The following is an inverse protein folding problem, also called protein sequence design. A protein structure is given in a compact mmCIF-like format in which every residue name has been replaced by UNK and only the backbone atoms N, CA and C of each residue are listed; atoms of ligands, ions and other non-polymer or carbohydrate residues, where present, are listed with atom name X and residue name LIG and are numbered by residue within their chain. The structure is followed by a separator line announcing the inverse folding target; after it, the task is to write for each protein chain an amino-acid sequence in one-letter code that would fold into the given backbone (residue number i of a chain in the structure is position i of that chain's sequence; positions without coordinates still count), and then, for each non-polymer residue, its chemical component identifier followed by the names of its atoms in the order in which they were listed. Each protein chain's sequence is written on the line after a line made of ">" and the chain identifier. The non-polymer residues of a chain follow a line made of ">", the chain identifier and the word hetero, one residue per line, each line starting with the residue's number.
data_IF_577555098853
#
_entry.id   IF_577555098853
#
_cell.length_a   1.000
_cell.length_b   1.000
_cell.length_c   1.000
_cell.angle_alpha   90.00
_cell.angle_beta   90.00
_cell.angle_gamma   90.00
#
_symmetry.space_group_name_H-M   'P 1'
#
loop_
_entity.id
_entity.type
_entity.pdbx_description
1 polymer ?
#
# COMPACT_ATOMS: atom_id res chain seq x y z
N UNK A 1 -18.27 -20.22 -19.42
CA UNK A 1 -17.21 -19.66 -19.22
C UNK A 1 -17.33 -19.72 -17.40
N UNK A 2 -16.27 -20.77 -16.78
CA UNK A 2 -16.21 -20.95 -14.60
C UNK A 2 -16.61 -19.52 -14.42
N UNK A 3 -17.61 -19.03 -14.00
CA UNK A 3 -17.67 -17.90 -13.27
C UNK A 3 -17.42 -17.90 -12.01
N UNK A 4 -16.49 -17.43 -11.03
CA UNK A 4 -16.00 -17.58 -9.98
C UNK A 4 -14.45 -17.49 -9.29
N UNK A 5 -14.54 -17.70 -7.90
CA UNK A 5 -12.91 -18.21 -7.62
C UNK A 5 -12.50 -19.55 -8.00
N UNK A 6 -11.61 -19.80 -8.85
CA UNK A 6 -10.96 -20.76 -9.22
C UNK A 6 -9.39 -21.32 -8.52
N UNK A 7 -9.58 -22.83 -8.24
CA UNK A 7 -7.67 -22.75 -7.47
C UNK A 7 -6.90 -22.54 -8.72
N UNK A 8 -5.92 -22.15 -8.43
CA UNK A 8 -4.31 -21.36 -9.22
C UNK A 8 -3.96 -22.77 -10.15
N UNK A 9 -3.60 -23.76 -9.20
CA UNK A 9 -3.24 -24.99 -9.83
C UNK A 9 -3.88 -25.78 -11.01
N UNK A 10 -5.09 -24.98 -11.29
CA UNK A 10 -5.97 -25.59 -12.07
C UNK A 10 -6.23 -24.36 -13.68
N UNK A 11 -5.49 -23.56 -13.47
CA UNK A 11 -5.51 -22.48 -14.51
C UNK A 11 -4.57 -22.98 -15.35
N UNK A 12 -4.31 -22.44 -16.86
CA UNK A 12 -4.01 -22.28 -18.01
C UNK A 12 -3.80 -21.57 -19.03
N UNK A 13 -2.39 -20.88 -19.61
CA UNK A 13 -2.51 -19.89 -20.23
C UNK A 13 -3.67 -20.30 -21.55
N UNK A 14 -3.98 -19.07 -21.68
CA UNK A 14 -5.61 -18.81 -22.46
C UNK A 14 -6.43 -18.46 -21.82
N UNK A 15 -6.82 -19.18 -20.47
CA UNK A 15 -7.95 -18.86 -19.50
C UNK A 15 -7.86 -17.02 -19.10
N UNK A 16 -9.13 -17.28 -18.80
CA UNK A 16 -8.66 -15.48 -18.69
C UNK A 16 -9.18 -15.06 -16.63
N UNK A 17 -8.55 -14.08 -15.88
CA UNK A 17 -8.09 -13.32 -15.03
C UNK A 17 -8.65 -12.37 -14.85
N UNK A 18 -9.91 -12.06 -14.05
CA UNK A 18 -9.88 -10.42 -13.54
C UNK A 18 -8.93 -9.45 -12.80
N UNK A 19 -8.56 -8.71 -13.49
CA UNK A 19 -6.87 -7.94 -13.05
C UNK A 19 -7.70 -6.61 -12.50
N UNK A 20 -7.03 -6.09 -11.27
CA UNK A 20 -7.35 -4.76 -10.97
C UNK A 20 -6.74 -3.65 -11.87
N UNK A 21 -7.74 -2.81 -12.14
CA UNK A 21 -7.42 -1.60 -12.77
C UNK A 21 -7.69 -0.30 -12.09
N UNK A 22 -6.79 0.59 -11.13
CA UNK A 22 -7.12 1.64 -10.56
C UNK A 22 -7.30 3.01 -10.86
N UNK A 23 -8.57 3.17 -11.48
CA UNK A 23 -8.26 4.49 -12.17
C UNK A 23 -8.99 6.21 -11.16
N UNK A 24 -8.77 6.95 -11.12
CA UNK A 24 -9.25 7.58 -10.33
C UNK A 24 -9.33 7.65 -8.63
N UNK A 25 -8.94 5.97 -8.40
CA UNK A 25 -9.48 5.68 -7.19
C UNK A 25 -9.97 5.17 -6.83
N UNK A 26 -11.08 4.52 -7.89
CA UNK A 26 -11.67 3.65 -8.41
C UNK A 26 -10.82 1.96 -8.65
N UNK A 27 -11.54 1.25 -7.44
CA UNK A 27 -10.83 -0.36 -8.42
C UNK A 27 -11.70 -0.85 -9.41
N UNK A 28 -11.25 -0.66 -10.76
CA UNK A 28 -12.21 -1.83 -11.94
C UNK A 28 -11.91 -2.95 -12.10
N UNK A 29 -12.24 -4.09 -12.49
CA UNK A 29 -11.61 -5.24 -12.51
C UNK A 29 -12.00 -5.46 -14.06
N UNK A 30 -10.91 -5.94 -14.84
CA UNK A 30 -10.49 -6.25 -16.32
C UNK A 30 -10.22 -7.29 -16.83
N UNK A 31 -11.24 -8.15 -17.32
CA UNK A 31 -10.69 -9.31 -17.75
C UNK A 31 -9.59 -9.06 -19.00
N UNK A 32 -8.44 -9.99 -18.11
CA UNK A 32 -6.95 -10.27 -18.97
C UNK A 32 -7.02 -11.40 -19.28
N UNK A 33 -6.08 -12.30 -20.95
CA UNK A 33 -5.53 -13.26 -20.85
C UNK A 33 -4.83 -13.75 -20.04
N UNK A 34 -4.87 -14.71 -19.49
CA UNK A 34 -3.26 -15.78 -18.81
C UNK A 34 -2.74 -16.06 -20.22
N UNK A 35 -1.41 -15.23 -19.98
CA UNK A 35 -0.31 -15.63 -20.69
C UNK A 35 0.77 -16.56 -20.63
N UNK A 36 1.03 -17.20 -19.74
CA UNK A 36 1.57 -18.27 -18.92
C UNK A 36 1.53 -18.69 -17.44
N UNK A 37 1.71 -19.58 -17.08
CA UNK A 37 1.44 -20.43 -15.61
C UNK A 37 2.61 -21.06 -15.43
N UNK A 38 3.21 -20.89 -13.65
CA UNK A 38 4.34 -20.70 -13.31
C UNK A 38 4.05 -22.10 -12.00
N UNK A 39 4.88 -22.91 -11.88
CA UNK A 39 4.65 -23.82 -11.01
C UNK A 39 6.44 -23.90 -10.03
N UNK A 40 6.74 -24.03 -8.67
CA UNK A 40 7.70 -23.97 -8.00
C UNK A 40 8.14 -24.74 -6.75
N UNK A 41 8.51 -25.74 -6.85
CA UNK A 41 8.48 -25.86 -4.88
C UNK A 41 9.70 -25.17 -4.61
N UNK A 42 9.08 -24.19 -3.37
CA UNK A 42 9.68 -23.60 -2.40
C UNK A 42 10.15 -24.35 -0.85
N UNK A 43 11.28 -23.52 0.03
CA UNK A 43 11.57 -24.48 0.87
C UNK A 43 11.08 -23.66 1.97
N UNK A 44 10.71 -22.29 1.43
CA UNK A 44 9.59 -21.35 2.45
C UNK A 44 8.56 -20.57 2.00
N UNK A 45 7.32 -20.34 2.83
CA UNK A 45 6.06 -19.97 2.21
C UNK A 45 6.04 -19.10 4.10
N UNK A 46 5.28 -17.93 3.84
CA UNK A 46 4.43 -16.96 4.75
C UNK A 46 2.88 -17.30 4.61
N UNK A 47 2.53 -17.61 6.17
CA UNK A 47 1.05 -18.07 5.97
C UNK A 47 0.70 -16.80 6.57
N UNK A 48 -0.56 -15.81 5.98
CA UNK A 48 -0.73 -14.59 6.53
C UNK A 48 -2.50 -14.95 7.05
N UNK A 49 -2.71 -14.92 8.13
CA UNK A 49 -3.79 -14.52 8.67
C UNK A 49 -4.53 -13.18 8.75
N UNK A 50 -5.54 -13.07 7.79
CA UNK A 50 -6.08 -11.41 7.77
C UNK A 50 -7.72 -11.56 7.81
N UNK A 51 -8.28 -10.53 8.30
CA UNK A 51 -9.53 -10.29 8.49
C UNK A 51 -10.15 -9.20 7.87
N UNK A 52 -11.21 -9.07 7.47
CA UNK A 52 -11.93 -8.27 6.08
C UNK A 52 -12.55 -6.98 6.94
N UNK A 53 -13.41 -6.18 6.86
CA UNK A 53 -13.90 -4.58 7.68
C UNK A 53 -15.06 -5.64 8.44
N UNK A 54 -15.89 -6.71 8.03
CA UNK A 54 -16.79 -7.51 8.83
C UNK A 54 -16.41 -8.25 10.08
N UNK A 55 -14.84 -8.73 10.13
CA UNK A 55 -14.49 -9.61 11.32
C UNK A 55 -14.11 -10.80 10.39
N UNK A 56 -14.74 -11.16 9.20
CA UNK A 56 -14.18 -12.29 9.11
C UNK A 56 -12.64 -12.93 8.39
N UNK A 57 -12.31 -14.10 8.53
CA UNK A 57 -10.97 -14.34 8.98
C UNK A 57 -10.62 -15.30 7.23
N UNK A 58 -9.30 -14.75 6.51
CA UNK A 58 -9.22 -15.70 5.83
C UNK A 58 -7.76 -16.11 6.27
N UNK A 59 -7.10 -16.64 5.31
CA UNK A 59 -5.56 -17.26 5.42
C UNK A 59 -4.61 -17.13 3.60
N UNK A 60 -3.78 -16.07 3.54
CA UNK A 60 -3.20 -16.34 2.30
C UNK A 60 -1.96 -16.79 2.46
N UNK A 61 -1.46 -17.82 1.75
CA UNK A 61 0.38 -18.19 1.57
C UNK A 61 0.92 -18.20 0.65
N UNK A 62 1.92 -17.23 0.66
CA UNK A 62 3.01 -16.62 -0.21
C UNK A 62 4.08 -16.91 -0.21
N UNK A 63 5.14 -17.18 -0.97
CA UNK A 63 6.77 -16.79 -1.00
C UNK A 63 6.80 -15.58 0.27
N UNK A 64 7.93 -15.49 0.67
CA UNK A 64 8.73 -14.52 1.42
C UNK A 64 8.89 -13.44 0.40
N UNK A 65 9.51 -13.49 -0.44
CA UNK A 65 9.40 -12.46 -1.89
C UNK A 65 8.51 -12.02 -2.74
N UNK A 66 7.13 -12.76 -1.96
CA UNK A 66 6.36 -11.85 -3.05
C UNK A 66 5.45 -10.89 -3.03
N UNK A 67 5.40 -10.18 -4.03
CA UNK A 67 4.62 -8.44 -3.67
C UNK A 67 3.51 -8.61 -3.36
N UNK A 68 3.06 -8.00 -2.19
CA UNK A 68 1.59 -7.55 -1.88
C UNK A 68 1.93 -5.84 -2.22
N UNK A 69 0.55 -5.65 -2.41
CA UNK A 69 0.21 -4.15 -2.81
C UNK A 69 0.05 -3.25 -1.91
N UNK A 70 0.47 -2.47 -1.66
CA UNK A 70 0.22 -0.86 -0.75
C UNK A 70 -0.73 -0.29 -1.14
N UNK A 71 -2.00 0.34 -0.82
CA UNK A 71 -2.80 1.20 -1.19
C UNK A 71 -2.59 2.38 -1.02
N UNK A 72 -1.46 2.82 -0.03
CA UNK A 72 -1.84 3.74 0.73
C UNK A 72 -0.30 4.61 -0.19
N UNK A 73 0.57 3.82 -0.46
CA UNK A 73 1.92 4.27 -0.68
C UNK A 73 2.15 3.74 -2.43
N UNK A 74 1.53 3.45 -3.02
CA UNK A 74 0.77 3.00 -4.47
C UNK A 74 2.39 2.34 -5.07
N UNK A 75 2.95 1.04 -4.03
CA UNK A 75 4.26 0.71 -4.35
C UNK A 75 3.90 -1.08 -3.67
N UNK A 76 4.72 -1.85 -4.26
CA UNK A 76 4.92 -3.34 -4.26
C UNK A 76 5.20 -3.35 -3.24
N UNK A 77 5.08 -4.39 -1.84
CA UNK A 77 6.36 -4.86 -0.82
C UNK A 77 6.66 -6.48 -0.79
N UNK A 78 7.39 -6.75 -0.60
CA UNK A 78 7.59 -8.13 -0.43
C UNK A 78 6.65 -8.39 1.39
N UNK A 79 6.03 -9.73 0.95
CA UNK A 79 5.17 -10.17 2.17
C UNK A 79 6.14 -11.01 3.28
N UNK A 80 7.24 -10.86 3.00
CA UNK A 80 7.86 -11.03 4.70
C UNK A 80 8.25 -8.98 5.04
N UNK A 81 7.93 -7.98 4.42
CA UNK A 81 8.48 -7.04 4.76
C UNK A 81 6.92 -6.02 5.31
N UNK A 82 5.79 -6.45 5.01
CA UNK A 82 4.46 -6.65 4.71
C UNK A 82 4.41 -5.89 6.12
N UNK A 83 3.72 -4.14 6.46
CA UNK A 83 3.08 -3.83 7.66
C UNK A 83 2.16 -4.25 7.84
N UNK A 84 1.29 -5.17 9.01
CA UNK A 84 0.28 -5.80 9.73
C UNK A 84 -0.30 -4.56 9.60
N UNK A 85 -0.20 -3.02 9.63
CA UNK A 85 -1.12 -2.22 9.81
C UNK A 85 -1.76 -1.50 8.56
N UNK A 86 -0.80 -1.95 7.57
CA UNK A 86 -1.34 -1.51 6.15
C UNK A 86 -2.55 -2.44 5.13
N UNK A 87 -3.57 -1.44 5.20
CA UNK A 87 -5.03 -2.53 4.67
C UNK A 87 -4.39 -3.08 3.21
N UNK A 88 -4.78 -4.08 2.86
CA UNK A 88 -5.02 -5.25 1.90
C UNK A 88 -6.61 -4.62 0.88
N UNK A 89 -6.38 -4.62 -0.49
CA UNK A 89 -7.39 -4.75 -1.14
C UNK A 89 -7.38 -5.90 -2.14
N UNK A 90 -8.99 -5.82 -1.31
CA UNK A 90 -9.97 -7.60 -1.61
C UNK A 90 -10.27 -6.97 -3.41
N UNK A 91 -10.87 -7.52 -3.95
CA UNK A 91 -11.73 -8.24 -5.29
C UNK A 91 -12.65 -7.42 -5.43
N UNK A 92 -13.62 -7.22 -3.87
CA UNK A 92 -14.56 -6.63 -3.85
C UNK A 92 -14.65 -5.38 -3.56
N UNK A 93 -13.71 -4.72 -3.26
CA UNK A 93 -13.01 -3.25 -3.20
C UNK A 93 -13.06 -2.86 -1.39
N UNK A 94 -13.36 -4.10 -1.03
CA UNK A 94 -12.93 -4.24 0.85
C UNK A 94 -11.55 -3.96 1.10
N UNK A 95 -11.56 -3.50 2.57
CA UNK A 95 -10.03 -3.57 2.90
C UNK A 95 -10.14 -4.69 3.52
N UNK A 96 -9.21 -5.28 4.02
CA UNK A 96 -8.71 -6.22 5.33
C UNK A 96 -7.35 -6.25 5.66
N UNK A 97 -6.96 -6.44 6.88
CA UNK A 97 -6.13 -6.11 7.70
C UNK A 97 -5.00 -7.65 8.20
N UNK A 98 -4.04 -7.48 8.52
CA UNK A 98 -2.63 -8.99 8.39
C UNK A 98 -3.29 -8.69 10.45
N UNK A 99 -3.62 -9.90 10.29
CA UNK A 99 -3.73 -10.41 12.34
C UNK A 99 -2.26 -10.80 12.50
N UNK A 100 -2.03 -11.83 11.30
CA UNK A 100 -0.71 -12.68 11.76
C UNK A 100 0.15 -12.93 10.51
N UNK A 101 1.62 -12.80 10.26
CA UNK A 101 2.37 -13.37 9.51
C UNK A 101 3.03 -14.68 10.37
N UNK A 102 3.14 -15.76 9.75
CA UNK A 102 4.19 -16.95 10.04
C UNK A 102 4.53 -17.84 8.97
N UNK A 103 6.19 -17.54 9.10
CA UNK A 103 7.03 -18.39 8.36
C UNK A 103 6.84 -19.97 8.54
N UNK A 104 6.84 -20.84 7.40
CA UNK A 104 6.45 -22.37 7.42
C UNK A 104 7.81 -22.71 6.42
N UNK A 105 8.44 -23.39 6.99
CA UNK A 105 9.59 -24.05 6.66
C UNK A 105 9.25 -25.61 6.17
N UNK A 106 10.05 -25.97 4.88
CA UNK A 106 9.18 -27.25 4.21
C UNK A 106 9.58 -27.58 3.03
N UNK A 107 8.61 -28.39 2.36
CA UNK A 107 8.41 -28.41 0.96
C UNK A 107 6.85 -27.83 0.18
N UNK A 108 7.00 -26.79 -0.30
CA UNK A 108 5.72 -26.38 -0.65
C UNK A 108 5.71 -26.36 -1.69
N UNK A 109 5.28 -26.49 -2.59
CA UNK A 109 4.42 -26.27 -4.36
C UNK A 109 3.27 -24.83 -4.67
N UNK A 110 4.30 -23.99 -4.99
CA UNK A 110 3.63 -22.74 -4.85
C UNK A 110 3.50 -22.47 -6.37
N UNK A 111 2.66 -21.84 -6.70
CA UNK A 111 2.60 -21.12 -8.38
C UNK A 111 1.79 -19.98 -8.54
N UNK A 112 2.24 -19.29 -9.66
CA UNK A 112 2.07 -17.86 -10.37
C UNK A 112 1.49 -17.83 -11.56
N UNK A 113 0.69 -16.81 -12.04
CA UNK A 113 0.44 -17.05 -13.46
C UNK A 113 0.65 -15.40 -14.32
N UNK A 114 1.02 -15.36 -15.55
CA UNK A 114 1.14 -14.05 -15.98
C UNK A 114 -0.69 -13.94 -16.32
N UNK A 115 -0.66 -12.77 -16.96
CA UNK A 115 -1.61 -12.24 -17.45
C UNK A 115 -1.09 -11.23 -18.43
N UNK A 116 -1.85 -10.67 -19.62
CA UNK A 116 -1.97 -9.90 -20.20
C UNK A 116 -2.34 -8.38 -19.79
N UNK A 117 -1.28 -7.91 -20.41
CA UNK A 117 -1.88 -6.52 -20.21
C UNK A 117 -1.54 -5.84 -18.70
N UNK A 118 -1.73 -6.53 -17.70
CA UNK A 118 -1.27 -6.39 -16.43
C UNK A 118 -0.71 -7.66 -15.59
N UNK A 119 -0.02 -7.12 -14.58
CA UNK A 119 0.68 -7.90 -13.77
C UNK A 119 0.19 -8.49 -12.47
N UNK A 120 -0.98 -8.01 -12.08
CA UNK A 120 -1.43 -8.47 -11.02
C UNK A 120 -2.74 -8.94 -11.04
N UNK A 121 -2.85 -9.89 -9.91
CA UNK A 121 -4.41 -10.41 -9.71
C UNK A 121 -4.82 -10.90 -8.90
N UNK A 122 -6.11 -11.44 -8.34
CA UNK A 122 -6.55 -11.66 -7.24
C UNK A 122 -6.10 -13.01 -6.37
N UNK A 123 -5.80 -13.35 -5.04
CA UNK A 123 -5.75 -14.92 -4.85
C UNK A 123 -5.67 -14.73 -3.25
N UNK A 124 -6.74 -15.88 -3.47
CA UNK A 124 -7.30 -16.23 -1.33
C UNK A 124 -7.74 -17.45 -1.32
N UNK A 125 -7.76 -17.95 -0.04
CA UNK A 125 -8.61 -18.77 0.05
C UNK A 125 -9.45 -19.91 -1.19
N UNK A 126 -9.44 -20.60 -1.09
CA UNK A 126 -10.32 -21.48 -1.72
C UNK A 126 -12.04 -21.54 -1.17
N UNK A 127 -12.39 -20.84 0.25
CA UNK A 127 -13.21 -20.72 0.55
C UNK A 127 -13.41 -19.87 1.73
N UNK A 128 -14.41 -18.74 1.66
CA UNK A 128 -14.14 -18.00 2.78
C UNK A 128 -14.35 -15.96 2.17
N UNK A 129 -13.33 -15.62 3.17
CA UNK A 129 -13.11 -14.44 3.08
C UNK A 129 -12.49 -13.89 1.71
N UNK A 130 -12.99 -13.02 0.63
CA UNK A 130 -12.50 -13.00 -0.57
C UNK A 130 -10.93 -12.46 -0.96
N UNK A 131 -10.99 -12.80 -2.21
CA UNK A 131 -9.23 -12.44 -2.56
C UNK A 131 -8.45 -11.22 -1.98
N UNK A 132 -7.18 -11.23 -2.04
CA UNK A 132 -6.54 -10.40 -1.72
C UNK A 132 -5.68 -9.92 -2.94
N UNK A 133 -5.35 -8.99 -3.43
CA UNK A 133 -4.56 -8.39 -4.53
C UNK A 133 -3.41 -8.41 -4.25
N UNK A 134 -2.12 -9.50 -5.45
CA UNK A 134 -1.65 -9.72 -5.50
C UNK A 134 -0.80 -9.39 -6.93
N UNK A 135 0.33 -9.66 -6.41
CA UNK A 135 1.36 -8.89 -7.91
C UNK A 135 2.52 -9.99 -8.18
N UNK A 136 2.25 -9.72 -9.77
CA UNK A 136 4.02 -11.09 -10.85
C UNK A 136 5.19 -10.50 -9.78
N UNK A 137 5.78 -11.79 -9.52
CA UNK A 137 6.92 -11.14 -9.15
C UNK A 137 8.04 -10.61 -9.96
N UNK A 138 7.64 -10.45 -11.49
CA UNK A 138 8.95 -10.15 -12.72
C UNK A 138 8.28 -8.59 -13.22
N UNK A 139 7.90 -8.20 -12.62
CA UNK A 139 7.80 -6.38 -12.63
C UNK A 139 8.77 -5.27 -12.27
N UNK A 140 9.90 -5.09 -12.63
CA UNK A 140 10.95 -4.50 -12.48
C UNK A 140 10.48 -2.71 -11.67
N UNK A 141 9.07 -2.71 -11.28
CA UNK A 141 8.96 -1.16 -11.79
C UNK A 141 8.20 -1.05 -10.21
N UNK A 142 8.60 -0.90 -9.35
CA UNK A 142 8.25 -0.47 -7.81
C UNK A 142 8.27 -1.90 -6.84
N UNK A 143 8.54 -3.04 -6.87
CA UNK A 143 9.21 -3.44 -6.00
C UNK A 143 10.12 -2.85 -5.33
N UNK A 144 9.64 -2.43 -3.96
CA UNK A 144 10.96 -2.26 -2.97
C UNK A 144 10.84 -3.76 -2.09
N UNK A 145 12.07 -3.88 -1.95
CA UNK A 145 12.44 -4.70 -0.34
C UNK A 145 12.50 -3.43 0.34
N UNK A 146 11.41 -3.93 0.80
CA UNK A 146 11.51 -3.07 2.47
C UNK A 146 12.71 -3.52 3.49
N UNK A 147 13.72 -2.87 3.04
CA UNK A 147 14.63 -3.38 4.10
C UNK A 147 14.28 -2.73 5.19
N UNK A 148 15.28 -3.24 6.31
CA UNK A 148 14.99 -2.60 7.58
C UNK A 148 15.09 -1.23 7.71
N UNK A 149 16.38 -0.84 6.92
CA UNK A 149 16.80 1.02 6.62
C UNK A 149 15.52 1.61 6.01
N UNK A 150 14.94 1.79 4.83
CA UNK A 150 13.51 2.25 4.65
C UNK A 150 12.26 2.62 5.44
N UNK A 151 11.80 1.14 6.11
CA UNK A 151 11.02 1.40 7.05
C UNK A 151 11.14 2.04 8.57
N UNK A 152 12.20 1.59 9.24
CA UNK A 152 13.02 2.54 10.25
C UNK A 152 13.16 4.04 10.27
N UNK A 153 13.77 4.36 8.95
CA UNK A 153 13.63 5.53 8.71
C UNK A 153 12.73 6.39 8.79
N UNK A 154 11.57 5.99 8.03
CA UNK A 154 10.15 6.20 8.02
C UNK A 154 9.54 6.63 9.09
N UNK A 155 9.72 5.59 10.10
CA UNK A 155 9.17 5.71 11.54
C UNK A 155 10.07 6.19 12.55
N UNK A 156 11.39 6.09 12.57
CA UNK A 156 11.87 7.05 13.01
C UNK A 156 11.86 8.79 12.64
N UNK A 157 11.61 9.21 11.41
CA UNK A 157 11.18 10.44 10.69
C UNK A 157 10.04 10.74 11.44
N UNK A 158 8.61 9.97 11.81
CA UNK A 158 7.64 9.98 12.28
C UNK A 158 7.89 10.32 14.06
N UNK A 159 8.81 9.54 14.52
CA UNK A 159 8.58 9.47 15.78
C UNK A 159 9.90 10.88 16.14
N UNK A 160 10.76 11.11 15.88
CA UNK A 160 11.46 12.44 15.69
C UNK A 160 10.37 13.84 15.37
N UNK A 161 9.40 13.61 14.72
CA UNK A 161 8.38 14.24 14.52
C UNK A 161 7.83 14.59 16.04
N UNK A 162 6.74 13.22 16.48
CA UNK A 162 6.64 13.19 17.69
C UNK A 162 6.72 14.12 18.94
N UNK A 163 8.28 13.56 18.94
CA UNK A 163 8.79 14.08 19.83
C UNK A 163 9.06 15.58 20.47
N UNK A 164 9.11 16.18 19.00
CA UNK A 164 9.19 17.77 19.42
C UNK A 164 7.97 18.42 18.95
N UNK A 165 6.85 18.02 18.58
CA UNK A 165 5.76 18.29 18.24
C UNK A 165 3.95 17.44 18.61
N UNK A 166 3.19 17.92 19.21
CA UNK A 166 2.01 17.36 19.04
C UNK A 166 0.72 17.85 17.36
N UNK A 167 1.45 16.55 17.21
CA UNK A 167 0.79 16.51 15.33
C UNK A 167 -0.76 15.73 15.49
N UNK A 168 -0.81 15.37 16.73
CA UNK A 168 -2.20 14.69 16.85
C UNK A 168 -2.01 13.14 16.22
N UNK A 169 -3.11 12.43 16.45
CA UNK A 169 -3.63 11.08 16.46
C UNK A 169 -3.49 10.61 14.50
N UNK A 170 -3.13 9.72 14.13
CA UNK A 170 -3.44 9.33 12.42
C UNK A 170 -5.04 8.97 12.43
N UNK A 171 -5.71 10.14 12.32
CA UNK A 171 -6.95 9.96 12.00
C UNK A 171 -7.52 10.09 10.56
N UNK A 172 -8.36 9.25 9.88
CA UNK A 172 -9.34 9.19 8.74
C UNK A 172 -9.33 10.50 8.16
N UNK A 173 -9.29 11.15 7.11
CA UNK A 173 -9.97 11.67 6.65
C UNK A 173 -10.56 11.82 4.98
N UNK A 174 -11.51 12.48 4.48
CA UNK A 174 -11.97 12.42 3.27
C UNK A 174 -11.64 13.38 2.43
N UNK A 175 -11.33 13.07 1.22
CA UNK A 175 -11.29 14.27 0.66
C UNK A 175 -11.36 14.13 -1.13
N UNK A 176 -12.09 14.64 -1.77
CA UNK A 176 -12.88 14.95 -2.84
C UNK A 176 -13.18 13.32 -2.94
N UNK A 177 -13.79 12.55 -2.10
CA UNK A 177 -14.59 11.53 -2.35
C UNK A 177 -13.58 10.22 -1.93
N UNK A 178 -12.49 10.73 -1.52
CA UNK A 178 -10.43 9.61 -1.39
C UNK A 178 -10.75 9.68 0.13
N UNK A 179 -10.45 8.57 0.95
CA UNK A 179 -9.88 8.41 2.05
C UNK A 179 -8.66 8.24 2.08
N UNK A 180 -7.80 9.03 3.02
CA UNK A 180 -6.36 9.32 3.39
C UNK A 180 -6.21 9.59 4.33
N UNK A 181 -5.19 8.97 5.29
CA UNK A 181 -4.47 8.96 6.38
C UNK A 181 -3.25 9.91 6.44
N UNK A 182 -3.28 11.37 7.16
CA UNK A 182 -2.07 11.91 7.70
C UNK A 182 -1.33 11.27 8.79
N UNK A 183 -0.12 11.28 8.49
CA UNK A 183 0.70 11.04 9.41
C UNK A 183 0.47 11.83 11.32
N UNK A 184 -0.73 12.86 11.14
CA UNK A 184 -0.97 13.33 11.91
C UNK A 184 -2.01 14.24 11.65
N UNK A 185 -2.98 14.03 12.65
CA UNK A 185 -4.50 15.01 12.45
C UNK A 185 -4.56 15.64 13.40
N UNK A 186 -4.67 17.19 13.94
CA UNK A 186 -4.45 17.82 15.47
C UNK A 186 -5.93 18.78 14.77
N UNK A 187 -7.38 18.30 14.95
CA UNK A 187 -8.29 19.26 14.89
C UNK A 187 -8.60 20.56 15.86
N UNK A 188 -7.82 20.25 17.14
CA UNK A 188 -8.46 21.68 18.13
C UNK A 188 -7.45 22.62 17.60
N UNK A 189 -6.11 22.10 17.16
CA UNK A 189 -5.51 23.08 16.69
C UNK A 189 -5.17 23.71 15.50
N UNK A 190 -5.98 22.98 14.73
CA UNK A 190 -6.15 23.32 13.29
C UNK A 190 -5.01 23.20 12.37
N UNK A 191 -4.39 21.88 12.52
CA UNK A 191 -3.38 21.31 12.17
C UNK A 191 -3.39 19.74 11.03
N UNK A 192 -2.96 19.48 10.10
CA UNK A 192 -2.77 18.39 9.46
C UNK A 192 -1.56 18.56 9.26
N UNK A 193 -0.96 17.22 9.48
CA UNK A 193 0.45 16.99 9.67
C UNK A 193 0.95 15.54 8.48
N UNK A 194 1.93 15.35 7.70
CA UNK A 194 2.69 14.52 7.10
C UNK A 194 4.02 14.46 7.51
N UNK A 195 4.91 13.40 7.66
CA UNK A 195 6.23 13.13 7.33
C UNK A 195 6.69 12.48 6.40
N UNK A 196 7.75 12.99 6.08
CA UNK A 196 7.98 12.15 4.52
C UNK A 196 10.26 12.50 4.97
N UNK A 197 10.36 11.29 5.32
CA UNK A 197 11.97 11.06 5.71
C UNK A 197 12.47 10.62 4.54
N UNK A 198 12.52 11.43 3.34
CA UNK A 198 12.96 10.96 2.02
C UNK A 198 14.02 11.85 1.43
N UNK A 199 15.12 11.52 0.62
CA UNK A 199 16.52 12.44 -0.14
C UNK A 199 15.48 13.07 -0.79
N UNK A 200 14.67 13.24 -1.81
CA UNK A 200 13.71 13.96 -2.52
C UNK A 200 12.08 13.36 -2.71
N UNK A 201 11.54 14.92 -2.74
CA UNK A 201 10.04 14.93 -1.99
C UNK A 201 9.70 15.85 -3.23
N UNK A 202 8.74 15.25 -3.87
CA UNK A 202 7.57 16.16 -5.18
C UNK A 202 6.56 16.17 -4.62
N UNK A 203 5.32 17.34 -5.00
CA UNK A 203 4.13 17.70 -5.20
C UNK A 203 3.34 16.60 -5.40
N UNK A 204 3.26 15.57 -4.52
CA UNK A 204 2.32 14.43 -5.15
C UNK A 204 0.80 14.34 -4.73
N UNK A 205 -0.11 13.35 -5.91
CA UNK A 205 -1.08 13.57 -5.95
C UNK A 205 -2.17 13.83 -4.00
N UNK A 206 -1.25 12.91 -2.84
CA UNK A 206 -1.56 12.70 -1.67
C UNK A 206 -0.91 14.15 -1.01
N UNK A 207 -0.24 14.97 -1.30
CA UNK A 207 0.27 15.96 -0.38
C UNK A 207 -0.68 17.35 -1.27
N UNK A 208 -1.19 17.39 -2.56
CA UNK A 208 -2.48 18.12 -2.79
C UNK A 208 -3.22 17.95 -2.32
N UNK A 209 -4.26 16.48 -2.22
CA UNK A 209 -5.13 16.17 -1.33
C UNK A 209 -5.08 16.95 0.17
N UNK A 210 -3.94 16.53 0.85
CA UNK A 210 -3.88 17.11 2.28
C UNK A 210 -4.20 18.53 2.16
N UNK A 211 -3.25 19.16 1.11
CA UNK A 211 -3.16 20.77 0.96
C UNK A 211 -4.85 20.99 0.45
N UNK A 212 -5.41 20.75 0.30
CA UNK A 212 -6.81 20.67 -0.38
C UNK A 212 -7.90 20.92 0.87
N UNK A 213 -7.64 19.93 1.67
CA UNK A 213 -8.69 19.32 2.58
C UNK A 213 -8.09 20.52 4.11
N UNK A 214 -6.67 20.46 4.46
CA UNK A 214 -6.70 21.48 4.95
C UNK A 214 -7.06 23.38 4.67
N UNK A 215 -7.08 23.39 3.40
CA UNK A 215 -7.46 24.81 3.14
C UNK A 215 -9.04 24.37 3.35
N UNK A 216 -9.75 23.39 3.00
CA UNK A 216 -11.29 23.57 3.14
C UNK A 216 -11.72 23.93 4.30
N UNK A 217 -10.73 23.24 4.98
CA UNK A 217 -10.87 23.11 6.74
C UNK A 217 -10.91 24.40 7.26
N UNK A 218 -9.69 25.29 6.77
CA UNK A 218 -9.49 26.17 7.38
C UNK A 218 -7.93 26.00 8.44
N UNK A 219 -7.34 25.09 8.00
CA UNK A 219 -6.19 24.34 8.65
C UNK A 219 -5.23 24.52 8.30
N UNK A 220 -3.66 24.32 8.95
CA UNK A 220 -2.52 24.46 8.32
C UNK A 220 -1.37 23.09 8.10
N UNK A 221 -1.48 23.14 6.89
CA UNK A 221 -0.85 21.64 6.41
C UNK A 221 0.47 21.93 6.94
N UNK A 222 1.24 20.95 7.64
CA UNK A 222 2.68 20.84 8.03
C UNK A 222 3.58 19.53 7.48
N UNK A 223 4.20 20.14 6.49
CA UNK A 223 5.13 18.94 5.77
C UNK A 223 6.08 18.72 6.68
N UNK A 224 6.88 18.23 7.15
CA UNK A 224 7.97 17.61 7.40
C UNK A 224 8.53 16.80 6.58
N UNK A 225 9.98 17.00 5.93
CA UNK A 225 10.74 16.81 4.88
C UNK A 225 12.08 16.63 5.98
N UNK A 226 13.05 15.26 5.20
CA UNK A 226 14.25 15.34 6.17
C UNK A 226 15.62 16.35 5.53
N UNK A 227 15.73 16.78 6.36
CA UNK A 227 16.91 18.10 6.30
C UNK A 227 17.67 17.77 5.05
N UNK A 228 17.92 18.34 4.04
CA UNK A 228 18.35 18.97 3.14
C UNK A 228 17.73 17.72 1.69
N UNK A 229 16.52 17.40 2.14
CA UNK A 229 16.06 17.17 0.66
C UNK A 229 15.70 17.77 -0.36
N UNK A 230 15.55 17.04 -1.40
CA UNK A 230 15.51 17.93 -2.72
C UNK A 230 13.99 17.99 -3.02
N UNK A 231 13.53 19.43 -3.32
CA UNK A 231 11.96 19.62 -3.24
C UNK A 231 12.13 19.66 -4.56
N UNK A 232 10.94 19.05 -5.19
CA UNK A 232 10.24 19.21 -6.72
C UNK A 232 10.01 21.26 -6.42
N UNK A 233 9.82 21.46 -7.55
CA UNK A 233 9.15 23.33 -8.63
C UNK A 233 7.91 22.91 -7.94
N UNK A 234 6.84 22.41 -8.35
CA UNK A 234 5.41 22.37 -7.97
C UNK A 234 5.58 22.76 -6.54
N UNK A 235 6.59 21.69 -5.37
CA UNK A 235 5.82 21.79 -3.75
C UNK A 235 6.62 23.14 -3.12
N UNK A 236 8.28 23.68 -4.09
CA UNK A 236 8.01 24.86 -3.45
C UNK A 236 7.49 26.03 -4.08
N UNK A 237 6.86 25.95 -4.68
CA UNK A 237 5.54 27.06 -5.55
C UNK A 237 4.41 26.83 -4.53
N UNK A 238 4.03 25.32 -3.82
CA UNK A 238 2.64 25.41 -3.32
C UNK A 238 3.37 26.14 -1.95
N UNK A 239 4.48 25.92 -1.81
CA UNK A 239 4.76 26.88 -0.29
C UNK A 239 4.99 27.95 -0.41
N UNK A 240 5.64 28.64 -1.37
CA UNK A 240 4.91 30.20 -1.78
C UNK A 240 3.86 30.20 -1.59
N UNK A 241 2.86 29.39 -2.51
CA UNK A 241 1.33 30.03 -2.22
C UNK A 241 0.89 30.18 -1.02
N UNK A 242 1.62 29.11 0.24
CA UNK A 242 0.99 29.29 1.52
C UNK A 242 0.28 27.92 1.56
N UNK A 243 -0.18 27.34 0.57
CA UNK A 243 -0.41 25.85 0.53
C UNK A 243 -0.05 24.81 1.52
N UNK A 244 1.20 24.51 1.38
CA UNK A 244 2.07 23.65 2.26
C UNK A 244 2.98 24.48 3.19
N UNK A 245 3.38 23.78 4.72
CA UNK A 245 4.27 24.61 4.96
C UNK A 245 5.45 23.97 5.40
N UNK A 246 6.77 23.51 4.76
CA UNK A 246 7.47 22.79 4.58
C UNK A 246 8.67 23.07 6.38
N UNK A 247 8.50 21.80 6.84
CA UNK A 247 9.03 21.85 8.05
C UNK A 247 10.88 20.89 7.63
N UNK A 248 11.67 20.90 8.86
CA UNK A 248 12.73 19.59 8.86
C UNK A 248 12.53 19.21 9.82
N UNK A 249 12.50 17.58 9.15
CA UNK A 249 12.48 16.40 10.26
C UNK A 249 13.84 16.84 11.31
N UNK A 250 13.65 17.06 12.84
CA UNK A 250 14.68 17.29 13.73
C UNK A 250 15.72 15.97 13.75
N UNK A 251 17.07 16.87 13.79
CA UNK A 251 18.31 15.33 13.66
C UNK A 251 18.02 14.51 15.15
N UNK A 252 18.30 13.44 15.27
CA UNK A 252 18.13 13.01 16.61
C UNK A 252 20.06 12.55 16.64
#
# INVERSE_FOLDING_TARGET
>A
MTEGELPIETLAAGDWAMTPVILDGELWLVPNAIVAVYERVVPVVLELTYHDEGGDTGTLRVTPDHPLYDLERDLYIHAEDFDPVTPLLMADGRLAWIDRIERREGSFTVYNIEVENSHNYFAGPAAGVGAILVHNNDCAEKVVRGGAGPVKVGQAGEAAVRAVADIGPKDLIEVAGRKRFPDGLHTANGVLTEVKNTRAQGYTRQLRDYAAYAIQNGMRFDLWVRPGAQLSKPLLDARKAGQVNIREIPLQ
#
